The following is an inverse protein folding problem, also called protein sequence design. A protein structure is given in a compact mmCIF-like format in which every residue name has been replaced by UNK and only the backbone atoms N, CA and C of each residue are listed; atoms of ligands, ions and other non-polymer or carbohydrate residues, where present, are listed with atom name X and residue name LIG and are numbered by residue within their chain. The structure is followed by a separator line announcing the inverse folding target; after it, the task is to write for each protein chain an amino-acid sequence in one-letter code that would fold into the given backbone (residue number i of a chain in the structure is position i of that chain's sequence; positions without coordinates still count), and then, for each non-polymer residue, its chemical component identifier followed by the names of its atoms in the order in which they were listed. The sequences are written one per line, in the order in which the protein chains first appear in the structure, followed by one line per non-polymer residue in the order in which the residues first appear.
data_IF_147770419171
#
_entry.id   IF_147770419171
#
_cell.length_a   1.000
_cell.length_b   1.000
_cell.length_c   1.000
_cell.angle_alpha   90.00
_cell.angle_beta   90.00
_cell.angle_gamma   90.00
#
_symmetry.space_group_name_H-M   'P 1'
#
loop_
_entity.id
_entity.type
_entity.pdbx_description
1 polymer ?
#
# COMPACT_ATOMS: atom_id res chain seq x y z
N UNK A 1 -25.62 -0.19 10.12
CA UNK A 1 -24.72 0.73 9.59
C UNK A 1 -24.30 1.92 10.14
N UNK A 2 -22.79 2.31 10.71
CA UNK A 2 -22.73 3.26 11.84
C UNK A 2 -21.93 4.62 11.41
N UNK A 3 -21.84 5.97 11.18
CA UNK A 3 -21.06 6.63 10.41
C UNK A 3 -20.61 7.53 11.71
N UNK A 4 -19.46 7.06 11.82
CA UNK A 4 -18.57 8.18 13.10
C UNK A 4 -18.33 9.34 12.95
N UNK A 5 -18.42 10.02 11.81
CA UNK A 5 -17.74 11.37 11.27
C UNK A 5 -15.90 10.86 11.51
N UNK A 6 -15.66 11.92 11.93
CA UNK A 6 -13.99 12.60 12.31
C UNK A 6 -14.00 11.79 13.59
N UNK A 7 -12.85 10.97 13.75
CA UNK A 7 -12.65 10.43 15.22
C UNK A 7 -11.04 10.74 15.37
N UNK A 8 -10.75 10.62 16.73
CA UNK A 8 -9.13 11.25 17.02
C UNK A 8 -8.57 9.52 16.45
N UNK A 9 -7.11 9.78 16.61
CA UNK A 9 -6.52 8.18 15.77
C UNK A 9 -6.67 7.05 16.51
N UNK A 10 -6.59 7.40 17.89
CA UNK A 10 -6.48 6.41 18.54
C UNK A 10 -7.90 5.85 18.82
N UNK A 11 -8.58 6.34 18.43
CA UNK A 11 -10.34 5.39 18.34
C UNK A 11 -10.07 5.11 16.75
N UNK A 12 -9.84 5.53 16.08
CA UNK A 12 -9.68 4.96 14.70
C UNK A 12 -8.93 3.75 14.44
N UNK A 13 -7.59 3.73 15.22
CA UNK A 13 -6.93 2.48 15.41
C UNK A 13 -7.46 1.52 16.05
N UNK A 14 -8.42 2.02 17.05
CA UNK A 14 -8.76 0.69 18.10
C UNK A 14 -10.29 0.21 17.15
N UNK A 15 -10.62 0.74 16.14
CA UNK A 15 -11.79 0.29 15.57
C UNK A 15 -11.31 -0.66 14.20
N UNK A 16 -10.18 -0.21 14.12
CA UNK A 16 -9.20 -1.00 12.82
C UNK A 16 -8.78 -2.29 13.31
N UNK A 17 -8.65 -2.02 14.84
CA UNK A 17 -7.91 -3.47 15.21
C UNK A 17 -9.10 -4.96 15.59
N UNK A 18 -10.35 -3.89 15.77
CA UNK A 18 -11.75 -4.47 15.90
C UNK A 18 -12.06 -5.56 14.88
N UNK A 19 -11.98 -4.68 13.39
CA UNK A 19 -12.49 -5.05 12.30
C UNK A 19 -12.13 -6.75 12.04
N UNK A 20 -12.80 -7.41 11.30
CA UNK A 20 -12.93 -8.61 10.92
C UNK A 20 -12.28 -8.18 9.23
N UNK A 21 -13.03 -6.94 8.80
CA UNK A 21 -12.25 -7.19 7.06
C UNK A 21 -12.12 -5.53 6.82
N UNK A 22 -11.60 -5.04 6.40
CA UNK A 22 -11.21 -3.72 5.84
C UNK A 22 -11.76 -3.47 4.47
N UNK A 23 -12.14 -2.36 3.96
CA UNK A 23 -13.04 -1.84 2.76
C UNK A 23 -12.25 -0.85 2.03
N UNK A 24 -12.20 -0.73 1.42
CA UNK A 24 -11.13 0.32 -0.03
C UNK A 24 -12.33 0.87 -0.97
N UNK A 25 -13.81 1.33 -0.59
CA UNK A 25 -14.87 1.38 -2.40
C UNK A 25 -14.48 2.72 -2.56
N UNK A 26 -13.29 3.21 -3.05
CA UNK A 26 -12.83 4.40 -3.74
C UNK A 26 -13.29 4.08 -5.57
N UNK A 27 -14.08 4.73 -5.69
CA UNK A 27 -14.71 4.83 -7.30
C UNK A 27 -13.46 4.65 -8.23
N UNK A 28 -13.72 3.90 -9.52
CA UNK A 28 -12.98 3.32 -10.66
C UNK A 28 -13.07 4.76 -11.52
N UNK A 29 -12.01 5.38 -11.09
CA UNK A 29 -11.78 6.32 -12.41
C UNK A 29 -10.09 6.64 -12.49
N UNK A 30 -9.67 7.25 -13.11
CA UNK A 30 -8.57 7.55 -14.00
C UNK A 30 -7.60 7.44 -12.91
N UNK A 31 -7.52 9.04 -12.08
CA UNK A 31 -7.08 9.22 -10.60
C UNK A 31 -7.14 8.56 -9.88
N UNK A 32 -8.01 7.81 -9.69
CA UNK A 32 -7.91 6.61 -8.13
C UNK A 32 -7.15 5.13 -8.82
N UNK A 33 -7.40 5.05 -9.80
CA UNK A 33 -6.42 4.06 -10.39
C UNK A 33 -5.15 3.82 -10.78
N UNK A 34 -4.80 5.48 -10.40
CA UNK A 34 -3.32 5.38 -10.38
C UNK A 34 -2.96 5.75 -9.19
N UNK A 35 -3.72 5.78 -8.04
CA UNK A 35 -3.34 6.57 -6.97
C UNK A 35 -2.78 5.44 -5.83
N UNK A 36 -1.78 5.69 -5.13
CA UNK A 36 -1.62 4.75 -3.87
C UNK A 36 -2.06 5.27 -2.57
N UNK A 37 -3.18 4.43 -2.41
CA UNK A 37 -4.12 4.72 -1.67
C UNK A 37 -3.28 3.96 0.26
N UNK A 38 -3.23 5.60 1.00
CA UNK A 38 -2.36 5.09 2.22
C UNK A 38 -3.35 4.39 3.21
N UNK A 39 -4.37 4.39 3.17
CA UNK A 39 -5.58 3.40 3.81
C UNK A 39 -5.43 1.79 3.72
N UNK A 40 -4.83 1.77 2.41
CA UNK A 40 -4.55 0.15 2.08
C UNK A 40 -3.49 -0.16 2.63
N UNK A 41 -2.04 0.68 2.59
CA UNK A 41 -1.19 0.17 3.49
C UNK A 41 -1.51 0.36 4.80
N UNK A 42 -2.58 1.20 5.87
CA UNK A 42 -2.40 0.86 7.22
C UNK A 42 -3.45 -0.60 7.87
N UNK A 43 -4.25 -0.53 6.75
CA UNK A 43 -4.93 -1.96 6.95
C UNK A 43 -4.02 -3.24 6.80
N UNK A 44 -3.21 -3.12 6.24
CA UNK A 44 -2.11 -4.68 5.72
C UNK A 44 -1.11 -4.37 6.92
N UNK A 45 -0.70 -3.24 7.65
CA UNK A 45 0.36 -2.81 8.91
C UNK A 45 -0.67 -3.70 9.94
N UNK A 46 -1.53 -3.57 10.08
CA UNK A 46 -2.90 -4.16 11.08
C UNK A 46 -3.39 -5.74 10.48
N UNK A 47 -2.33 -6.25 10.18
CA UNK A 47 -2.68 -7.17 9.71
C UNK A 47 -4.21 -7.64 8.94
N UNK A 48 -4.90 -6.92 7.99
CA UNK A 48 -6.41 -6.97 8.23
C UNK A 48 -6.16 -7.45 6.75
N UNK A 49 -7.55 -7.82 6.56
CA UNK A 49 -7.83 -9.14 5.04
C UNK A 49 -8.69 -7.45 4.51
N UNK A 50 -8.03 -7.29 2.66
CA UNK A 50 -8.84 -6.17 2.68
C UNK A 50 -10.05 -6.45 1.17
N UNK A 51 -11.08 -5.64 1.23
CA UNK A 51 -11.73 -5.65 -0.22
C UNK A 51 -11.98 -4.54 -0.71
N UNK A 52 -11.47 -4.55 -2.15
CA UNK A 52 -11.80 -3.22 -2.26
C UNK A 52 -12.40 -3.72 -4.25
N UNK A 53 -12.22 -2.24 -5.02
CA UNK A 53 -12.76 -2.40 -6.55
C UNK A 53 -10.98 -2.74 -6.76
N UNK A 54 -11.06 -3.61 -8.00
CA UNK A 54 -9.76 -3.61 -9.04
C UNK A 54 -9.25 -2.47 -9.48
N UNK A 55 -8.32 -2.15 -9.22
CA UNK A 55 -7.40 -1.08 -9.57
C UNK A 55 -6.33 -1.30 -9.54
N UNK A 56 -5.35 -0.19 -10.14
CA UNK A 56 -4.03 -0.72 -10.71
C UNK A 56 -2.98 -0.60 -9.61
N UNK A 57 -2.95 0.08 -9.21
CA UNK A 57 -2.36 0.59 -7.63
C UNK A 57 -2.65 0.04 -6.66
N UNK A 58 -4.30 0.02 -6.53
CA UNK A 58 -4.74 -0.69 -5.29
C UNK A 58 -4.16 -2.51 -5.18
N UNK A 59 -4.09 -2.88 -6.61
CA UNK A 59 -3.41 -4.93 -6.88
C UNK A 59 -2.34 -4.32 -6.60
N UNK A 60 -1.61 -3.53 -6.91
CA UNK A 60 0.24 -3.64 -6.55
C UNK A 60 0.39 -3.44 -5.27
N UNK A 61 -0.15 -2.77 -4.51
CA UNK A 61 0.09 -2.65 -3.07
C UNK A 61 -0.79 -3.37 -2.58
N UNK A 62 -1.65 -4.05 -2.71
CA UNK A 62 -2.39 -5.04 -1.55
C UNK A 62 -1.54 -6.59 -1.81
N UNK A 63 -2.04 -7.32 -3.16
CA UNK A 63 -1.79 -8.38 -3.84
C UNK A 63 -2.65 -9.47 -3.23
N UNK A 64 -2.42 -10.26 -2.35
CA UNK A 64 -2.39 -11.34 -1.93
C UNK A 64 -3.12 -10.75 -0.69
N UNK A 65 -3.10 -9.81 -0.06
CA UNK A 65 -3.85 -9.12 1.18
C UNK A 65 -5.30 -8.55 0.55
N UNK A 66 -5.85 -8.86 -0.20
CA UNK A 66 -7.30 -8.02 -0.99
C UNK A 66 -8.04 -9.21 -1.77
N UNK A 67 -8.79 -9.15 -2.02
CA UNK A 67 -10.26 -9.61 -2.38
C UNK A 67 -10.41 -8.41 -3.53
N UNK A 68 -10.50 -8.87 -4.75
CA UNK A 68 -10.79 -7.30 -5.88
C UNK A 68 -12.12 -7.71 -5.98
N UNK A 69 -12.97 -6.78 -5.67
CA UNK A 69 -14.41 -6.66 -6.56
C UNK A 69 -14.19 -6.01 -8.23
N UNK A 70 -15.22 -6.46 -8.94
CA UNK A 70 -15.40 -5.90 -10.23
C UNK A 70 -15.42 -4.15 -9.93
N UNK A 71 -14.73 -3.49 -10.47
CA UNK A 71 -14.81 -1.70 -10.56
C UNK A 71 -16.25 -1.31 -10.76
N UNK A 72 -16.68 -0.33 -9.62
CA UNK A 72 -17.91 0.07 -9.22
C UNK A 72 -19.27 -1.00 -9.32
N UNK A 73 -18.95 -2.33 -8.94
CA UNK A 73 -19.79 -3.18 -8.56
C UNK A 73 -20.07 -3.02 -7.22
N UNK A 74 -21.30 -2.36 -6.64
CA UNK A 74 -21.13 -2.26 -5.40
C UNK A 74 -22.23 -3.80 -4.64
N UNK A 75 -22.36 -4.58 -6.00
CA UNK A 75 -23.17 -6.00 -5.23
C UNK A 75 -21.64 -7.40 -5.63
N UNK A 76 -20.73 -7.05 -6.28
CA UNK A 76 -20.15 -7.66 -5.90
C UNK A 76 -18.54 -7.59 -4.97
N UNK A 77 -18.49 -6.31 -4.74
CA UNK A 77 -17.99 -5.85 -3.66
C UNK A 77 -18.79 -6.50 -2.29
N UNK A 78 -19.84 -6.75 -2.24
CA UNK A 78 -20.65 -6.93 -0.98
C UNK A 78 -20.49 -8.10 -0.69
N UNK A 79 -20.07 -9.28 -2.42
CA UNK A 79 -20.29 -10.92 -2.22
C UNK A 79 -19.21 -11.01 -1.67
N UNK A 80 -18.23 -10.32 -2.04
CA UNK A 80 -16.92 -10.83 -1.62
C UNK A 80 -16.28 -10.57 -0.10
N UNK A 81 -17.13 -9.44 0.33
CA UNK A 81 -17.25 -9.32 1.88
C UNK A 81 -17.46 -10.23 2.80
N UNK A 82 -18.77 -10.62 1.92
CA UNK A 82 -19.61 -12.02 2.56
C UNK A 82 -19.02 -12.98 2.51
N UNK A 83 -17.69 -13.30 1.69
CA UNK A 83 -17.22 -14.28 1.39
C UNK A 83 -16.07 -14.91 2.27
N UNK A 84 -15.63 -13.32 2.54
CA UNK A 84 -14.16 -13.24 3.73
C UNK A 84 -14.77 -13.32 5.05
N UNK A 85 -16.05 -12.95 5.20
CA UNK A 85 -16.76 -13.07 6.65
C UNK A 85 -16.83 -14.82 6.99
N UNK A 86 -17.49 -15.63 6.16
CA UNK A 86 -16.85 -16.89 6.18
C UNK A 86 -16.07 -17.75 6.06
N UNK A 87 -15.03 -16.62 6.37
CA UNK A 87 -13.81 -17.65 5.90
C UNK A 87 -12.47 -17.24 6.97
N UNK A 88 -12.52 -17.81 8.11
CA UNK A 88 -11.93 -17.23 9.40
C UNK A 88 -9.90 -16.92 8.84
N UNK A 89 -9.71 -18.68 8.15
CA UNK A 89 -8.49 -19.16 8.02
C UNK A 89 -7.89 -18.19 6.86
N UNK A 90 -8.86 -17.93 5.68
CA UNK A 90 -8.62 -17.14 4.96
C UNK A 90 -8.26 -15.45 5.32
N UNK A 91 -8.84 -15.05 6.16
CA UNK A 91 -8.40 -13.74 6.43
C UNK A 91 -7.42 -13.35 7.45
N UNK A 92 -7.40 -14.40 8.18
CA UNK A 92 -5.49 -14.45 8.74
C UNK A 92 -4.51 -14.53 8.14
N UNK A 93 -4.70 -15.52 6.93
CA UNK A 93 -3.90 -15.63 5.90
C UNK A 93 -3.50 -14.08 5.36
N UNK A 94 -4.78 -13.98 4.32
CA UNK A 94 -4.47 -12.09 4.07
C UNK A 94 -3.91 -11.35 4.88
N UNK A 95 -4.35 -10.77 6.00
CA UNK A 95 -3.50 -10.51 6.59
C UNK A 95 -2.07 -10.38 7.19
N UNK A 96 -1.88 -11.65 7.65
CA UNK A 96 -0.43 -11.73 7.61
C UNK A 96 0.01 -11.46 6.48
N UNK A 97 0.25 -12.35 5.18
CA UNK A 97 0.58 -12.12 4.21
C UNK A 97 0.94 -10.42 4.19
N UNK A 98 -0.48 -9.25 4.11
CA UNK A 98 -0.16 -7.92 4.41
C UNK A 98 0.87 -7.23 5.16
N UNK A 99 0.45 -7.61 6.25
CA UNK A 99 1.73 -7.19 7.50
C UNK A 99 3.07 -7.96 6.85
N UNK A 100 3.16 -8.75 6.58
CA UNK A 100 5.09 -9.22 6.14
C UNK A 100 5.32 -8.53 5.15
N UNK A 101 4.26 -8.22 3.73
CA UNK A 101 4.54 -7.55 2.61
C UNK A 101 5.45 -5.96 3.39
N UNK A 102 4.33 -5.53 3.99
CA UNK A 102 4.78 -4.12 4.56
C UNK A 102 6.08 -4.06 4.88
N UNK A 103 6.24 -4.76 6.43
CA UNK A 103 7.17 -4.73 6.85
C UNK A 103 8.76 -4.96 5.85
N UNK A 104 8.60 -6.25 5.15
CA UNK A 104 10.00 -6.45 4.54
C UNK A 104 9.82 -5.58 3.17
N UNK A 105 8.66 -4.87 2.23
CA UNK A 105 8.63 -4.22 1.16
C UNK A 105 8.58 -3.17 0.96
N UNK A 106 7.86 -2.52 1.53
CA UNK A 106 7.09 -1.56 1.51
C UNK A 106 7.56 -0.02 2.86
N UNK A 107 8.13 -0.79 3.79
CA UNK A 107 8.29 0.19 4.73
C UNK A 107 9.36 1.51 4.13
N UNK A 108 9.22 2.46 4.42
CA UNK A 108 10.06 3.84 4.09
C UNK A 108 11.36 3.30 4.27
N UNK A 109 12.14 2.74 4.89
CA UNK A 109 13.32 1.96 4.64
C UNK A 109 13.90 1.97 3.40
N UNK A 110 13.10 1.02 2.86
CA UNK A 110 13.35 0.72 1.49
C UNK A 110 13.33 1.78 0.20
N UNK A 111 12.19 3.12 0.41
CA UNK A 111 12.54 3.91 -0.07
C UNK A 111 13.59 5.03 -0.45
N UNK A 112 14.23 4.95 1.04
CA UNK A 112 15.44 6.26 1.51
C UNK A 112 16.66 6.03 0.47
N UNK A 113 17.06 4.91 0.46
CA UNK A 113 17.94 4.58 -0.69
C UNK A 113 18.03 5.64 -2.13
N UNK A 114 16.99 4.83 -2.71
CA UNK A 114 16.20 5.09 -3.85
C UNK A 114 15.87 6.51 -4.11
N UNK A 115 15.28 7.02 -3.01
CA UNK A 115 15.53 8.79 -3.01
C UNK A 115 16.97 9.51 -3.09
N UNK A 116 17.72 8.89 -2.23
CA UNK A 116 19.32 9.25 -1.61
C UNK A 116 19.64 9.65 -3.21
N UNK A 117 19.79 7.98 -3.74
CA UNK A 117 20.29 8.06 -5.31
C UNK A 117 19.69 8.98 -5.81
N UNK A 118 18.56 9.14 -6.22
CA UNK A 118 18.00 10.46 -7.41
C UNK A 118 18.19 11.78 -6.73
N UNK A 119 18.71 12.01 -5.68
CA UNK A 119 19.38 13.18 -5.10
C UNK A 119 21.36 13.33 -5.85
N UNK A 120 21.45 12.33 -5.68
CA UNK A 120 23.32 12.56 -6.06
C UNK A 120 23.02 12.24 -7.68
N UNK A 121 22.40 11.91 -8.34
CA UNK A 121 22.18 12.21 -10.15
C UNK A 121 22.16 13.61 -10.08
N UNK A 122 20.81 14.27 -9.47
CA UNK A 122 21.33 15.96 -9.30
C UNK A 122 22.26 16.65 -8.80
N UNK A 123 22.67 16.11 -7.79
CA UNK A 123 23.87 16.67 -6.88
C UNK A 123 25.22 16.60 -7.86
N UNK A 124 25.53 16.00 -8.71
CA UNK A 124 26.67 15.79 -9.87
C UNK A 124 26.23 16.74 -11.29
N UNK A 125 27.47 17.78 -11.15
CA UNK A 125 27.29 18.51 -12.23
C UNK A 125 27.52 17.54 -13.62
N UNK A 126 26.33 17.84 -14.09
CA UNK A 126 26.76 17.58 -15.83
C UNK A 126 28.01 17.97 -16.39
N UNK A 127 29.22 17.33 -16.18
CA UNK A 127 30.51 17.88 -17.01
C UNK A 127 31.76 18.65 -16.00
N UNK A 128 32.09 16.84 -14.96
CA UNK A 128 33.19 17.22 -14.64
C UNK A 128 34.12 15.48 -14.85
N UNK A 129 34.45 15.62 -16.30
CA UNK A 129 35.27 14.17 -16.36
C UNK A 129 36.33 14.40 -15.43
N UNK A 130 36.76 13.10 -15.18
CA UNK A 130 38.22 12.90 -14.32
C UNK A 130 39.24 13.15 -14.40
N UNK A 131 39.76 14.59 -13.53
CA UNK A 131 41.21 15.03 -14.14
C UNK A 131 41.93 13.78 -14.38
N UNK A 132 42.53 13.44 -14.99
CA UNK A 132 43.76 12.61 -15.35
C UNK A 132 45.12 13.39 -15.16
N UNK A 133 45.38 12.15 -13.94
CA UNK A 133 46.90 12.76 -13.23
C UNK A 133 47.40 12.81 -13.95
N UNK A 134 48.10 14.19 -13.85
CA UNK A 134 49.20 14.19 -14.35
C UNK A 134 50.53 13.07 -13.66
N UNK A 135 51.15 12.77 -14.18
CA UNK A 135 51.98 11.87 -14.17
C UNK A 135 53.65 12.40 -14.08
N UNK A 136 54.04 13.20 -13.18
CA UNK A 136 55.16 14.04 -13.49
C UNK A 136 56.38 13.00 -13.20
N UNK A 137 56.75 12.32 -14.19
CA UNK A 137 58.00 11.95 -14.42
C UNK A 137 59.27 12.59 -14.58
N UNK A 138 60.24 11.77 -13.78
CA UNK A 138 61.41 12.35 -13.77
C UNK A 138 62.76 11.72 -12.48
#
# INVERSE_FOLDING_TARGET
VTFTGRVPDAEMLAMLNTADVCVNPDVANEMNDKSTMNKIMEYMALGKPIVQFDLTEGRFSAQDASLYAKKNDAADMAAKIVELLDDPERRAAMGEYGRARVVNELEWRYEVPKLLAAYDTLARPAGLSPRRSFDAGS
#
